data_IF_265770966813
#
_entry.id   IF_265770966813
#
_cell.length_a   1.000
_cell.length_b   1.000
_cell.length_c   1.000
_cell.angle_alpha   90.00
_cell.angle_beta   90.00
_cell.angle_gamma   90.00
#
_symmetry.space_group_name_H-M   'P 1'
#
loop_
_entity.id
_entity.type
_entity.pdbx_description
1 polymer ?
#
# COMPACT_ATOMS: atom_id res chain seq x y z
N UNK A 1 -20.67 20.21 9.24
CA UNK A 1 -20.20 18.94 9.53
C UNK A 1 -21.29 18.41 10.99
N UNK A 2 -21.62 17.16 10.55
CA UNK A 2 -22.83 16.33 12.22
C UNK A 2 -21.85 16.35 13.77
N UNK A 3 -22.59 15.89 14.32
CA UNK A 3 -21.50 15.25 15.39
C UNK A 3 -21.72 13.85 14.80
N UNK A 4 -22.68 13.51 14.14
CA UNK A 4 -22.34 11.92 13.69
C UNK A 4 -21.19 11.83 12.62
N UNK A 5 -21.13 12.99 11.85
CA UNK A 5 -19.96 12.95 10.65
C UNK A 5 -18.51 12.66 11.42
N UNK A 6 -18.48 13.71 12.54
CA UNK A 6 -17.32 14.06 13.26
C UNK A 6 -16.78 12.23 14.21
N UNK A 7 -17.65 12.14 14.38
CA UNK A 7 -17.60 10.38 15.41
C UNK A 7 -17.21 9.49 13.97
N UNK A 8 -18.04 9.28 13.40
CA UNK A 8 -17.45 8.44 11.99
C UNK A 8 -15.93 8.63 11.59
N UNK A 9 -15.74 9.88 11.12
CA UNK A 9 -14.33 9.97 11.02
C UNK A 9 -12.93 9.92 12.10
N UNK A 10 -13.56 10.50 13.20
CA UNK A 10 -12.45 10.21 14.40
C UNK A 10 -12.55 8.15 14.45
N UNK A 11 -13.27 7.48 14.73
CA UNK A 11 -13.33 6.11 14.60
C UNK A 11 -12.22 5.50 13.31
N UNK A 12 -12.88 5.99 12.15
CA UNK A 12 -11.98 5.47 10.79
C UNK A 12 -10.40 6.17 11.12
N UNK A 13 -9.96 7.37 11.73
CA UNK A 13 -8.66 8.07 11.73
C UNK A 13 -7.89 6.93 13.44
N UNK A 14 -9.26 6.36 13.63
CA UNK A 14 -8.32 5.60 15.43
C UNK A 14 -7.78 4.29 14.62
N UNK A 15 -8.67 3.63 13.85
CA UNK A 15 -8.86 2.40 13.26
C UNK A 15 -7.32 2.37 12.81
N UNK A 16 -7.39 3.49 11.20
CA UNK A 16 -6.18 3.41 10.74
C UNK A 16 -5.24 3.58 11.12
N UNK A 17 -4.78 4.60 12.63
CA UNK A 17 -3.92 4.42 13.46
C UNK A 17 -3.63 3.50 14.04
N UNK A 18 -4.09 2.28 14.55
CA UNK A 18 -3.98 1.17 15.31
C UNK A 18 -3.67 0.56 13.90
N UNK A 19 -4.41 -0.12 12.64
CA UNK A 19 -3.59 -0.88 11.91
C UNK A 19 -2.12 -0.46 11.26
N UNK A 20 -1.83 1.05 11.21
CA UNK A 20 -0.50 1.25 10.89
C UNK A 20 0.26 0.93 12.14
N UNK A 21 0.09 0.96 13.05
CA UNK A 21 1.00 0.76 14.66
C UNK A 21 1.14 -1.37 14.21
N UNK A 22 0.09 -1.61 14.11
CA UNK A 22 -0.08 -3.26 14.53
C UNK A 22 0.78 -4.03 12.79
N UNK A 23 0.28 -3.07 11.92
CA UNK A 23 1.20 -3.93 10.85
C UNK A 23 2.39 -3.16 10.20
N UNK A 24 2.31 -2.48 10.55
CA UNK A 24 3.63 -1.32 10.02
C UNK A 24 4.82 -1.06 10.80
N UNK A 25 4.48 -0.56 12.41
CA UNK A 25 5.44 -0.65 13.18
C UNK A 25 5.59 -1.52 14.22
N UNK A 26 4.62 -2.93 14.03
CA UNK A 26 4.87 -3.87 15.09
C UNK A 26 4.63 -2.88 16.60
N UNK A 27 4.22 -2.30 16.82
CA UNK A 27 4.16 -1.45 18.49
C UNK A 27 2.74 -1.06 18.45
N UNK A 28 1.56 -2.26 18.70
CA UNK A 28 0.38 -2.03 18.69
C UNK A 28 -0.33 -1.35 20.07
N UNK A 29 -1.03 -0.62 20.76
CA UNK A 29 -1.27 0.33 21.15
C UNK A 29 -2.66 -0.16 22.31
N UNK A 30 -3.40 -1.07 21.03
CA UNK A 30 -4.93 -1.74 21.86
C UNK A 30 -4.78 -3.49 21.68
N UNK A 31 -5.44 -3.78 22.26
CA UNK A 31 -5.61 -5.63 22.07
C UNK A 31 -6.73 -5.74 20.50
N UNK A 32 -6.64 -6.72 20.04
CA UNK A 32 -7.08 -7.72 19.08
C UNK A 32 -8.75 -7.27 19.38
N UNK A 33 -9.60 -7.62 20.73
CA UNK A 33 -10.91 -7.13 20.93
C UNK A 33 -11.17 -5.88 21.21
N UNK A 34 -10.59 -4.88 21.60
CA UNK A 34 -10.65 -3.46 21.61
C UNK A 34 -10.64 -2.61 20.29
N UNK A 35 -9.88 -3.49 19.59
CA UNK A 35 -9.98 -3.06 17.99
C UNK A 35 -11.47 -3.71 17.51
N UNK A 36 -11.59 -4.72 17.54
CA UNK A 36 -12.90 -5.44 17.05
C UNK A 36 -14.30 -4.33 17.43
N UNK A 37 -13.94 -4.21 19.14
CA UNK A 37 -14.89 -3.24 19.35
C UNK A 37 -15.24 -1.93 18.87
N UNK A 38 -14.12 -1.46 18.67
CA UNK A 38 -14.31 0.15 17.40
C UNK A 38 -14.70 -0.47 16.53
N UNK A 39 -14.45 -1.39 15.25
CA UNK A 39 -15.19 -1.26 14.23
C UNK A 39 -16.30 -1.93 13.88
N UNK A 40 -16.78 -2.53 14.99
CA UNK A 40 -17.98 -3.15 14.91
C UNK A 40 -19.04 -1.47 15.29
N UNK A 41 -18.36 -0.65 16.09
CA UNK A 41 -19.34 0.56 16.74
C UNK A 41 -19.19 1.36 15.03
N UNK A 42 -18.10 1.52 14.17
CA UNK A 42 -18.03 2.09 13.09
C UNK A 42 -19.31 1.61 12.17
N UNK A 43 -19.11 0.30 12.17
CA UNK A 43 -19.89 -0.42 11.02
C UNK A 43 -21.30 -0.04 11.05
N UNK A 44 -21.96 0.03 12.62
CA UNK A 44 -22.98 0.43 13.22
C UNK A 44 -22.98 1.83 12.90
N UNK A 45 -22.72 2.89 13.00
CA UNK A 45 -22.66 4.39 12.65
C UNK A 45 -22.92 4.43 11.16
N UNK A 46 -21.96 3.61 10.43
CA UNK A 46 -22.56 3.47 8.73
C UNK A 46 -23.54 3.13 8.55
N UNK A 47 -24.01 1.99 8.99
CA UNK A 47 -25.07 1.12 8.40
C UNK A 47 -26.71 2.12 9.27
N UNK A 48 -26.37 3.03 9.89
CA UNK A 48 -27.57 3.80 10.44
C UNK A 48 -27.26 5.25 9.11
N UNK A 49 -25.99 5.16 8.82
CA UNK A 49 -25.69 6.82 7.88
C UNK A 49 -25.38 6.53 6.91
N UNK A 50 -25.69 5.70 5.88
CA UNK A 50 -25.02 5.28 4.50
C UNK A 50 -24.69 6.34 3.57
N UNK A 51 -25.45 7.13 3.66
CA UNK A 51 -24.66 9.04 3.05
C UNK A 51 -23.72 9.13 3.46
N UNK A 52 -22.98 8.56 4.62
CA UNK A 52 -21.58 9.11 5.42
C UNK A 52 -20.62 7.82 5.08
N UNK A 53 -20.92 7.15 4.37
CA UNK A 53 -19.61 5.76 3.95
C UNK A 53 -18.59 6.08 2.56
N UNK A 54 -17.77 6.23 3.33
CA UNK A 54 -16.89 6.22 2.05
C UNK A 54 -15.73 5.42 1.79
N UNK A 55 -15.53 5.39 0.48
CA UNK A 55 -14.57 3.99 -0.13
C UNK A 55 -13.49 3.53 0.32
N UNK A 56 -12.92 4.57 1.19
CA UNK A 56 -11.51 4.03 1.90
C UNK A 56 -12.00 4.04 3.60
N UNK A 57 -13.34 3.79 4.03
CA UNK A 57 -13.50 3.20 5.30
C UNK A 57 -13.01 1.52 5.29
N UNK A 58 -12.28 1.91 6.44
CA UNK A 58 -11.88 0.50 7.39
C UNK A 58 -12.74 -0.60 7.06
N UNK A 59 -14.33 -0.35 7.14
CA UNK A 59 -15.26 -1.46 6.72
C UNK A 59 -15.78 -1.61 4.93
N UNK A 60 -14.81 -0.68 4.42
CA UNK A 60 -15.03 -1.33 2.54
C UNK A 60 -14.07 -1.81 2.19
N UNK A 61 -13.63 -2.42 3.02
CA UNK A 61 -11.92 -3.67 2.90
C UNK A 61 -12.68 -4.72 2.79
N UNK A 62 -13.61 -5.40 2.79
CA UNK A 62 -14.47 -7.24 2.60
C UNK A 62 -15.92 -6.71 2.37
N UNK A 63 -15.88 -7.49 0.88
CA UNK A 63 -17.82 -7.58 0.69
C UNK A 63 -17.97 -7.51 -0.77
N UNK A 64 -16.95 -7.68 -1.66
CA UNK A 64 -16.87 -7.47 -3.35
C UNK A 64 -17.13 -8.72 -3.69
N UNK A 65 -18.50 -9.04 -4.15
CA UNK A 65 -18.27 -10.67 -5.08
C UNK A 65 -17.42 -10.36 -5.85
N UNK A 66 -16.60 -12.13 -5.78
CA UNK A 66 -15.61 -12.47 -6.48
C UNK A 66 -15.64 -12.21 -8.20
N UNK A 67 -14.71 -11.58 -8.37
CA UNK A 67 -14.42 -11.00 -10.07
C UNK A 67 -14.75 -12.74 -10.69
N UNK A 68 -15.19 -12.31 -12.22
CA UNK A 68 -15.43 -13.55 -12.79
C UNK A 68 -13.84 -13.70 -13.59
N UNK A 69 -13.21 -12.54 -13.64
CA UNK A 69 -11.94 -12.26 -14.09
C UNK A 69 -11.14 -11.06 -14.13
N UNK A 70 -9.76 -11.13 -13.77
CA UNK A 70 -9.03 -9.38 -13.73
C UNK A 70 -9.10 -8.85 -15.18
N UNK A 71 -9.19 -7.65 -14.50
CA UNK A 71 -8.85 -6.28 -15.64
C UNK A 71 -7.37 -6.65 -15.94
N UNK A 72 -7.35 -5.62 -17.25
CA UNK A 72 -5.78 -5.32 -17.38
C UNK A 72 -5.28 -3.84 -16.99
N UNK A 73 -4.02 -3.46 -16.88
CA UNK A 73 -3.68 -2.46 -15.94
C UNK A 73 -2.51 -2.54 -16.67
N UNK A 74 -2.36 -1.11 -17.69
CA UNK A 74 -1.15 -0.46 -18.47
C UNK A 74 -0.21 0.40 -16.98
N UNK A 75 0.84 -0.03 -16.98
CA UNK A 75 1.59 1.02 -15.70
C UNK A 75 2.21 2.22 -17.09
N UNK A 76 1.97 3.30 -15.96
CA UNK A 76 2.79 4.36 -16.27
C UNK A 76 3.85 4.30 -16.51
N UNK A 77 4.85 3.78 -15.88
CA UNK A 77 5.90 3.74 -16.12
C UNK A 77 6.50 2.21 -15.78
N UNK A 78 7.50 1.82 -16.66
CA UNK A 78 7.55 0.36 -16.61
C UNK A 78 8.28 -0.05 -14.80
N UNK A 79 7.96 -1.50 -15.12
CA UNK A 79 8.11 -2.46 -13.76
C UNK A 79 8.93 -3.13 -13.90
N UNK A 80 9.91 -3.12 -13.90
CA UNK A 80 11.78 -3.78 -14.13
C UNK A 80 12.22 -5.27 -12.93
N UNK A 81 12.74 -5.81 -13.42
CA UNK A 81 13.15 -6.77 -12.88
C UNK A 81 14.68 -6.77 -12.44
N UNK A 82 14.78 -7.11 -11.43
CA UNK A 82 16.56 -6.97 -11.55
C UNK A 82 17.43 -8.03 -11.81
N UNK A 83 18.73 -7.89 -12.24
CA UNK A 83 19.48 -9.07 -12.90
C UNK A 83 20.17 -9.92 -11.36
N UNK A 84 20.48 -10.62 -11.35
CA UNK A 84 20.77 -11.44 -10.35
C UNK A 84 22.33 -11.68 -9.79
N UNK A 85 23.08 -11.79 -8.99
CA UNK A 85 24.22 -12.43 -8.69
C UNK A 85 24.20 -13.74 -7.76
N UNK A 86 25.08 -14.58 -8.17
CA UNK A 86 24.75 -15.78 -7.46
C UNK A 86 26.13 -15.98 -6.50
N UNK A 87 27.52 -15.37 -6.44
CA UNK A 87 28.43 -15.29 -5.94
C UNK A 87 29.22 -13.86 -5.60
N UNK A 88 30.16 -13.72 -4.72
CA UNK A 88 30.80 -12.56 -4.48
C UNK A 88 31.62 -11.92 -5.84
N UNK A 89 32.11 -12.61 -6.80
CA UNK A 89 33.05 -12.26 -7.72
C UNK A 89 31.93 -11.57 -8.83
N UNK A 90 30.67 -12.03 -8.81
CA UNK A 90 29.51 -11.53 -9.86
C UNK A 90 29.12 -10.12 -8.99
N UNK A 91 29.23 -10.08 -7.61
CA UNK A 91 28.49 -8.70 -6.81
C UNK A 91 29.68 -7.93 -7.17
N UNK A 92 31.25 -8.20 -6.67
CA UNK A 92 32.48 -7.57 -7.21
C UNK A 92 32.38 -6.74 -8.47
N UNK A 93 31.96 -7.43 -9.65
CA UNK A 93 31.67 -7.38 -11.11
C UNK A 93 30.75 -6.27 -11.18
N UNK A 94 29.75 -6.35 -10.89
CA UNK A 94 28.36 -5.23 -10.39
C UNK A 94 29.20 -3.80 -9.77
N UNK A 95 29.72 -4.27 -8.31
CA UNK A 95 30.12 -3.00 -8.38
C UNK A 95 31.49 -2.14 -9.00
N UNK A 96 32.36 -2.93 -9.82
CA UNK A 96 33.26 -2.23 -10.62
C UNK A 96 32.25 -1.63 -12.05
N UNK A 97 31.49 -2.25 -12.59
CA UNK A 97 30.75 -1.56 -13.51
C UNK A 97 29.40 -0.60 -13.59
N UNK A 98 28.89 -0.28 -11.79
CA UNK A 98 28.64 0.87 -11.44
C UNK A 98 29.77 2.07 -11.41
N UNK A 99 30.62 1.46 -10.63
CA UNK A 99 32.19 2.95 -10.46
C UNK A 99 32.81 3.45 -12.08
N UNK A 100 32.38 2.64 -12.83
CA UNK A 100 32.80 2.77 -14.27
C UNK A 100 31.59 3.59 -14.98
N UNK A 101 30.51 3.55 -14.45
CA UNK A 101 29.02 3.95 -15.01
C UNK A 101 29.29 5.65 -14.69
N UNK A 102 29.60 5.56 -13.32
CA UNK A 102 29.38 6.59 -12.56
C UNK A 102 30.90 7.86 -12.55
N UNK A 103 31.86 7.22 -13.34
CA UNK A 103 33.31 7.93 -13.45
C UNK A 103 33.77 8.00 -11.96
N UNK A 104 33.74 7.30 -11.20
CA UNK A 104 34.37 7.20 -10.44
C UNK A 104 35.29 6.10 -9.64
N UNK A 105 36.35 6.38 -9.18
CA UNK A 105 36.91 4.99 -7.83
C UNK A 105 37.01 5.26 -6.33
N UNK A 106 35.93 5.72 -6.36
CA UNK A 106 35.56 6.16 -4.89
C UNK A 106 34.20 4.74 -4.49
N UNK A 107 34.41 4.24 -3.38
CA UNK A 107 33.60 3.24 -2.86
C UNK A 107 32.47 3.96 -2.76
N UNK A 108 31.28 2.89 -2.91
CA UNK A 108 30.11 3.65 -3.06
C UNK A 108 29.28 2.70 -1.43
N UNK A 109 28.84 3.91 -1.30
CA UNK A 109 27.49 3.29 -0.63
C UNK A 109 26.22 2.71 -0.96
N UNK A 110 25.89 1.43 -0.59
CA UNK A 110 24.86 0.54 -1.51
C UNK A 110 23.46 0.75 0.05
N UNK A 111 22.33 0.88 -0.49
CA UNK A 111 21.25 -0.08 0.42
C UNK A 111 21.11 -1.50 0.14
N UNK A 112 21.15 -2.53 0.79
CA UNK A 112 20.76 -3.63 1.19
C UNK A 112 19.38 -4.23 1.71
N UNK A 113 18.16 -4.62 0.68
CA UNK A 113 17.08 -5.23 1.33
C UNK A 113 16.74 -6.22 0.96
N UNK A 114 16.45 -7.16 1.83
CA UNK A 114 15.53 -8.37 1.64
C UNK A 114 14.79 -8.54 0.75
N UNK A 115 16.01 -10.37 -0.35
CA UNK A 115 14.68 -10.39 -1.45
C UNK A 115 13.59 -10.62 -0.51
N UNK A 116 12.14 -10.24 -1.05
CA UNK A 116 11.03 -10.91 -0.48
C UNK A 116 10.86 -11.70 -1.46
N UNK A 117 10.56 -13.00 -1.55
CA UNK A 117 9.69 -14.30 -2.65
C UNK A 117 8.04 -14.33 -2.25
N UNK A 118 7.75 -12.79 -3.40
CA UNK A 118 6.42 -13.03 -3.23
C UNK A 118 5.73 -12.06 -4.56
N UNK A 119 4.94 -11.69 -4.98
CA UNK A 119 4.45 -11.02 -6.59
C UNK A 119 4.67 -9.43 -6.21
N UNK A 120 5.61 -8.74 -7.52
CA UNK A 120 5.23 -7.52 -7.31
C UNK A 120 4.21 -6.97 -7.76
N UNK A 121 3.68 -6.20 -7.01
CA UNK A 121 2.77 -5.24 -7.41
C UNK A 121 3.35 -3.68 -7.62
N UNK A 122 2.06 -3.06 -8.14
CA UNK A 122 1.37 -1.67 -8.37
C UNK A 122 0.61 -0.93 -7.08
N UNK A 123 0.75 0.18 -6.63
CA UNK A 123 -0.33 0.88 -6.04
C UNK A 123 -0.36 2.63 -6.35
N UNK A 124 -1.19 2.39 -7.00
CA UNK A 124 -1.55 3.89 -7.06
C UNK A 124 -2.48 4.58 -6.50
N UNK A 125 -2.29 5.84 -6.05
CA UNK A 125 -2.44 6.87 -5.25
C UNK A 125 -3.23 7.81 -5.96
N UNK A 126 -4.24 8.51 -5.74
CA UNK A 126 -4.44 9.69 -6.45
C UNK A 126 -5.11 10.51 -5.11
N UNK A 127 -4.42 11.90 -5.20
CA UNK A 127 -4.55 12.69 -3.77
C UNK A 127 -4.46 11.91 -2.19
N UNK A 128 -3.90 10.97 -2.79
CA UNK A 128 -3.65 10.05 -0.94
C UNK A 128 -4.89 9.10 -0.93
N UNK A 129 -5.59 8.94 -2.11
CA UNK A 129 -6.36 7.71 -1.68
C UNK A 129 -6.51 6.58 -2.73
N UNK A 130 -6.55 5.57 -2.14
CA UNK A 130 -5.89 4.37 -3.25
C UNK A 130 -6.76 4.13 -3.98
N UNK A 131 -6.36 4.04 -5.60
CA UNK A 131 -7.37 3.85 -6.64
C UNK A 131 -7.34 3.03 -7.63
N UNK A 132 -5.95 2.28 -7.63
CA UNK A 132 -5.98 1.07 -8.32
C UNK A 132 -4.96 0.40 -7.68
N UNK A 133 -4.81 -1.09 -7.67
CA UNK A 133 -3.62 -1.97 -7.78
C UNK A 133 -3.32 -2.68 -8.78
N UNK A 134 -2.11 -3.22 -9.28
CA UNK A 134 -2.19 -4.30 -10.23
C UNK A 134 -0.98 -4.96 -10.08
N UNK A 135 -0.95 -6.40 -10.71
CA UNK A 135 0.56 -7.31 -10.64
C UNK A 135 1.57 -6.49 -11.60
N UNK A 136 2.85 -6.95 -11.40
CA UNK A 136 3.41 -6.52 -12.25
C UNK A 136 3.42 -6.73 -14.46
N UNK A 137 2.71 -7.97 -14.56
CA UNK A 137 2.39 -8.94 -15.84
C UNK A 137 3.79 -9.15 -16.43
N UNK A 138 3.75 -8.34 -17.36
CA UNK A 138 5.28 -8.11 -18.02
C UNK A 138 6.29 -6.88 -18.03
N UNK A 139 5.60 -6.70 -17.15
CA UNK A 139 6.65 -4.89 -16.75
C UNK A 139 5.81 -3.91 -17.48
N UNK A 140 4.98 -3.89 -18.50
CA UNK A 140 4.10 -3.12 -18.82
C UNK A 140 2.40 -2.69 -18.78
N UNK A 141 1.97 -4.66 -18.65
CA UNK A 141 0.65 -4.60 -18.33
C UNK A 141 0.43 -5.65 -17.85
N UNK A 142 -0.33 -5.55 -16.44
CA UNK A 142 -0.25 -6.08 -15.37
C UNK A 142 -2.09 -6.37 -15.43
N UNK A 143 -2.33 -7.34 -14.56
CA UNK A 143 -3.74 -7.13 -13.85
C UNK A 143 -4.21 -6.64 -12.70
N UNK A 144 -4.96 -6.04 -12.84
CA UNK A 144 -5.96 -5.27 -11.92
C UNK A 144 -6.69 -6.06 -10.84
N UNK A 145 -6.08 -5.96 -9.87
CA UNK A 145 -6.47 -6.82 -8.00
C UNK A 145 -6.37 -5.89 -7.20
N UNK A 146 -7.39 -4.68 -7.73
CA UNK A 146 -7.43 -3.74 -6.66
C UNK A 146 -8.36 -4.28 -5.33
N UNK A 147 -9.04 -5.32 -5.25
CA UNK A 147 -9.85 -5.64 -5.05
C UNK A 147 -9.24 -6.05 -3.76
N UNK A 148 -8.43 -7.27 -4.16
CA UNK A 148 -7.92 -8.02 -3.34
C UNK A 148 -6.48 -7.11 -2.70
N UNK A 149 -6.07 -6.11 -3.33
CA UNK A 149 -5.33 -5.38 -2.58
C UNK A 149 -5.74 -4.80 -1.18
N UNK A 150 -7.04 -3.78 -1.46
CA UNK A 150 -8.47 -3.77 -0.24
C UNK A 150 -8.05 -4.16 1.05
N UNK A 151 -7.99 -5.87 0.15
CA UNK A 151 -8.43 -6.92 1.87
C UNK A 151 -6.82 -6.98 2.69
N UNK A 152 -6.34 -6.43 2.37
CA UNK A 152 -4.99 -6.68 3.05
C UNK A 152 -4.52 -4.93 3.67
N UNK A 153 -4.25 -5.30 5.04
CA UNK A 153 -4.74 -4.70 6.25
C UNK A 153 -3.48 -3.48 6.13
N UNK A 154 -2.18 -4.15 5.80
CA UNK A 154 -1.23 -3.31 5.83
C UNK A 154 -1.30 -2.71 4.60
N UNK A 155 -1.52 -2.47 3.70
CA UNK A 155 -2.12 -1.68 2.52
C UNK A 155 -3.23 -0.61 3.15
N UNK A 156 -2.82 0.70 2.96
CA UNK A 156 -3.78 2.09 3.58
C UNK A 156 -4.23 2.50 2.27
N UNK A 157 -6.00 2.25 2.55
CA UNK A 157 -7.07 2.91 1.50
C UNK A 157 -7.04 4.09 1.58
N UNK A 158 -6.24 5.46 2.63
CA UNK A 158 -5.94 6.48 2.10
C UNK A 158 -4.56 6.82 2.77
N UNK A 159 -3.73 7.48 2.52
CA UNK A 159 -2.54 7.83 2.91
C UNK A 159 -2.28 8.59 4.62
N UNK A 160 -1.63 8.74 5.27
CA UNK A 160 -1.68 9.53 6.67
C UNK A 160 -1.04 10.66 6.01
N UNK A 161 -1.94 11.89 6.41
CA UNK A 161 -1.60 13.18 6.56
C UNK A 161 -0.62 13.99 7.70
N UNK A 162 0.39 14.00 7.39
CA UNK A 162 1.54 13.74 8.47
C UNK A 162 1.80 15.62 8.21
N UNK A 163 0.49 16.33 8.30
CA UNK A 163 1.34 17.85 8.33
C UNK A 163 1.63 18.24 6.69
N UNK A 164 1.62 17.21 5.66
CA UNK A 164 2.10 17.12 4.29
C UNK A 164 1.32 17.33 3.35
N UNK A 165 1.00 17.96 2.30
CA UNK A 165 0.26 17.23 0.83
C UNK A 165 0.49 15.88 0.20
N UNK A 166 -0.44 15.11 0.03
CA UNK A 166 0.04 14.41 -1.12
C UNK A 166 0.61 14.78 -2.31
N UNK A 167 1.28 14.12 -3.22
CA UNK A 167 1.17 14.23 -4.14
C UNK A 167 -0.16 13.89 -4.80
N UNK A 168 -0.52 15.06 -6.29
CA UNK A 168 -1.51 14.65 -6.85
C UNK A 168 -1.80 12.90 -7.43
N UNK A 169 -0.50 12.48 -7.62
CA UNK A 169 -0.49 11.71 -8.25
C UNK A 169 0.78 10.51 -7.74
N UNK A 170 0.72 9.60 -6.34
CA UNK A 170 1.60 8.85 -6.47
C UNK A 170 1.76 6.54 -6.87
N UNK A 171 2.65 6.51 -7.55
CA UNK A 171 2.92 5.26 -7.49
C UNK A 171 3.80 4.46 -6.54
N UNK A 172 3.11 3.39 -5.83
CA UNK A 172 4.37 2.61 -5.23
C UNK A 172 4.42 1.22 -5.29
#
# INVERSE_FOLDING_TARGET
MSITDNQIQALRDQLNDHNYRYYVLDDPLISDSEYDQLFRELQKLEADNPNLITEDSPTHRVGAEPLSSFGSWTHRMPMLSLANAMNEDELAAFDTRVKKGLDTEKDLEYMAEPKLDGLAVELVYENGFFVNGSTRGDGITGEDITQNLKTILAIPLSLRKNGQKHPPLLEV
#
